data_IF_002577910271
#
_entry.id   IF_002577910271
#
_cell.length_a   1.000
_cell.length_b   1.000
_cell.length_c   1.000
_cell.angle_alpha   90.00
_cell.angle_beta   90.00
_cell.angle_gamma   90.00
#
_symmetry.space_group_name_H-M   'P 1'
#
loop_
_entity.id
_entity.type
_entity.pdbx_description
1 polymer ?
#
# COMPACT_ATOMS: atom_id res chain seq x y z
N UNK A 1 19.24 5.14 -12.44
CA UNK A 1 18.94 4.86 -11.41
C UNK A 1 18.24 5.54 -10.05
N UNK A 2 17.10 5.59 -9.78
CA UNK A 2 16.56 6.88 -8.79
C UNK A 2 17.52 7.47 -7.59
N UNK A 3 17.21 8.46 -7.10
CA UNK A 3 18.09 8.74 -6.62
C UNK A 3 17.98 8.46 -4.99
N UNK A 4 16.65 7.78 -4.90
CA UNK A 4 16.06 7.66 -3.69
C UNK A 4 17.15 6.17 -2.92
N UNK A 5 17.59 5.74 -3.85
CA UNK A 5 18.05 3.72 -3.83
C UNK A 5 19.66 4.13 -3.54
N UNK A 6 20.09 3.29 -2.51
CA UNK A 6 21.38 3.44 -2.65
C UNK A 6 21.93 1.38 -2.95
N UNK A 7 21.00 0.72 -2.37
CA UNK A 7 21.03 -0.47 -2.82
C UNK A 7 20.12 -1.46 -3.41
N UNK A 8 19.35 -2.29 -4.21
CA UNK A 8 18.95 -3.20 -4.17
C UNK A 8 19.12 -4.54 -3.51
N UNK A 9 18.55 -4.83 -2.49
CA UNK A 9 19.06 -6.05 -1.84
C UNK A 9 18.20 -7.77 -2.34
N UNK A 10 16.87 -7.16 -2.56
CA UNK A 10 15.84 -8.22 -3.00
C UNK A 10 14.59 -7.65 -3.99
N UNK A 11 14.77 -8.90 -4.80
CA UNK A 11 13.39 -8.66 -6.15
C UNK A 11 12.34 -9.57 -5.58
N UNK A 12 11.80 -9.83 -6.10
CA UNK A 12 10.06 -11.00 -6.35
C UNK A 12 9.38 -10.17 -6.99
N UNK A 13 8.77 -10.89 -7.25
CA UNK A 13 7.54 -11.02 -8.19
C UNK A 13 5.99 -12.02 -8.02
N UNK A 14 5.21 -11.06 -7.36
CA UNK A 14 4.09 -11.62 -7.54
C UNK A 14 2.69 -11.60 -8.31
N UNK A 15 2.16 -13.12 -8.16
CA UNK A 15 1.13 -13.09 -9.05
C UNK A 15 -0.48 -12.59 -8.86
N UNK A 16 -1.63 -12.32 -9.18
CA UNK A 16 -2.55 -11.76 -8.64
C UNK A 16 -2.95 -12.89 -8.07
N UNK A 17 -3.70 -12.43 -6.31
CA UNK A 17 -4.33 -13.23 -5.63
C UNK A 17 -3.45 -13.43 -4.83
N UNK A 18 -2.53 -12.91 -4.59
CA UNK A 18 -1.16 -13.62 -4.06
C UNK A 18 -1.42 -12.65 -2.31
N UNK A 19 -0.53 -12.65 -1.06
CA UNK A 19 -0.50 -12.31 -0.24
C UNK A 19 0.62 -12.19 0.21
N UNK A 20 1.33 -11.60 1.22
CA UNK A 20 2.54 -11.48 1.71
C UNK A 20 2.59 -10.18 2.79
N UNK A 21 3.74 -10.81 4.04
CA UNK A 21 3.90 -9.60 4.82
C UNK A 21 5.62 -10.04 5.48
N UNK A 22 6.17 -8.54 5.80
CA UNK A 22 7.15 -8.73 5.97
C UNK A 22 7.37 -7.72 7.37
N UNK A 23 8.64 -7.67 8.34
CA UNK A 23 9.15 -6.88 8.66
C UNK A 23 10.36 -5.72 7.88
N UNK A 24 10.02 -4.50 7.73
CA UNK A 24 10.62 -3.59 6.89
C UNK A 24 11.12 -2.69 8.03
N UNK A 25 12.73 -2.61 8.03
CA UNK A 25 13.62 -1.62 8.93
C UNK A 25 13.25 -0.03 8.33
N UNK A 26 13.71 0.88 9.15
CA UNK A 26 13.97 2.06 8.99
C UNK A 26 14.73 2.26 7.68
N UNK A 27 14.96 3.35 6.98
CA UNK A 27 16.11 3.82 5.73
C UNK A 27 15.65 2.55 4.84
N UNK A 28 14.68 1.55 5.41
CA UNK A 28 14.95 0.66 3.74
C UNK A 28 14.06 1.58 2.53
N UNK A 29 13.91 0.76 1.87
CA UNK A 29 12.89 1.16 0.33
C UNK A 29 12.26 0.05 -0.24
N UNK A 30 10.83 0.58 -0.41
CA UNK A 30 10.20 -1.01 -1.16
C UNK A 30 9.48 -0.18 -2.41
N UNK A 31 10.42 -0.28 -4.01
CA UNK A 31 9.42 -0.46 -5.07
C UNK A 31 8.60 -1.46 -5.35
N UNK A 32 7.61 -1.07 -5.88
CA UNK A 32 6.39 -2.22 -5.98
C UNK A 32 6.61 -1.43 -8.22
N UNK A 33 6.24 -2.62 -8.95
CA UNK A 33 6.17 -2.37 -10.16
C UNK A 33 4.99 -3.15 -11.06
N UNK A 34 3.82 -2.53 -11.15
CA UNK A 34 3.20 -3.06 -11.85
C UNK A 34 3.33 -3.99 -13.73
N UNK A 35 3.25 -4.84 -13.85
CA UNK A 35 3.94 -5.57 -15.01
C UNK A 35 3.02 -5.86 -15.85
N UNK A 36 1.77 -5.28 -15.69
CA UNK A 36 0.20 -5.73 -16.82
C UNK A 36 -0.54 -4.54 -16.91
N UNK A 37 -0.45 -3.65 -16.02
CA UNK A 37 -1.39 -2.16 -16.44
C UNK A 37 -2.48 -2.46 -15.66
N UNK A 38 -3.13 -3.62 -15.05
CA UNK A 38 -4.29 -3.72 -13.84
C UNK A 38 -3.77 -4.45 -12.58
N UNK A 39 -2.90 -4.24 -12.41
CA UNK A 39 -2.25 -4.23 -10.69
C UNK A 39 -3.31 -3.73 -10.05
N UNK A 40 -3.88 -4.04 -9.16
CA UNK A 40 -4.15 -3.48 -7.08
C UNK A 40 -3.13 -3.87 -6.19
N UNK A 41 -2.94 -3.47 -5.32
CA UNK A 41 -1.79 -3.49 -3.82
C UNK A 41 -2.43 -2.98 -2.73
N UNK A 42 -3.39 -3.52 -2.40
CA UNK A 42 -3.58 -3.46 -1.11
C UNK A 42 -2.77 -3.55 -0.24
N UNK A 43 -2.42 -2.32 1.02
CA UNK A 43 -1.13 -2.59 1.90
C UNK A 43 -1.59 -2.01 3.32
N UNK A 44 -1.52 -2.51 4.45
CA UNK A 44 -1.79 -2.59 5.71
C UNK A 44 -0.20 -2.30 5.99
N UNK A 45 -0.43 -1.02 6.93
CA UNK A 45 0.88 -1.16 7.88
C UNK A 45 1.06 -0.94 9.50
N UNK A 46 1.60 -1.87 10.28
CA UNK A 46 1.81 -1.25 12.48
C UNK A 46 2.88 -1.16 12.42
N UNK A 47 3.31 -0.79 13.66
CA UNK A 47 4.55 -0.74 14.28
C UNK A 47 4.57 -2.00 15.14
N UNK A 48 5.67 -2.40 14.60
CA UNK A 48 6.16 -4.35 14.74
C UNK A 48 6.89 -4.36 16.18
N UNK A 49 7.10 -2.89 17.10
CA UNK A 49 6.94 -3.13 18.61
C UNK A 49 6.14 -2.82 19.52
N UNK A 50 4.61 -2.02 18.84
CA UNK A 50 3.37 -1.88 19.00
C UNK A 50 2.60 -2.01 18.30
N UNK A 51 1.89 -3.28 17.92
CA UNK A 51 0.99 -3.96 17.04
C UNK A 51 -0.38 -3.19 17.06
N UNK A 52 -0.64 -2.12 18.11
CA UNK A 52 -1.61 -1.03 18.02
C UNK A 52 -1.47 -0.17 17.33
N UNK A 53 -0.30 0.73 17.13
CA UNK A 53 -0.31 1.47 15.92
C UNK A 53 -0.10 1.26 14.88
N UNK A 54 -1.09 2.10 14.13
CA UNK A 54 -1.11 1.55 12.96
C UNK A 54 -1.36 2.34 12.04
N UNK A 55 -1.36 2.34 10.60
CA UNK A 55 -1.56 3.17 9.38
C UNK A 55 -3.21 3.74 10.05
N UNK A 56 -3.27 4.88 10.00
CA UNK A 56 -4.31 5.53 10.21
C UNK A 56 -4.53 6.57 8.58
N UNK A 57 -5.86 6.04 7.93
CA UNK A 57 -6.32 6.96 7.01
C UNK A 57 -6.87 8.21 6.97
N UNK A 58 -7.68 8.22 8.22
CA UNK A 58 -8.22 10.12 8.36
C UNK A 58 -6.53 11.05 8.67
N UNK A 59 -5.66 10.62 9.60
CA UNK A 59 -4.87 11.58 9.73
C UNK A 59 -4.26 11.86 8.79
N UNK A 60 -4.32 10.36 7.70
CA UNK A 60 -2.86 10.68 6.59
C UNK A 60 -3.46 11.67 5.69
N UNK A 61 -4.91 11.20 5.62
CA UNK A 61 -5.78 12.45 4.17
C UNK A 61 -5.76 13.84 5.03
N UNK A 62 -6.03 14.19 6.03
CA UNK A 62 -6.23 15.54 6.89
C UNK A 62 -4.50 15.91 6.78
N UNK A 63 -3.55 15.50 7.50
CA UNK A 63 -2.26 15.48 7.05
C UNK A 63 -1.70 16.18 5.74
N UNK A 64 -2.50 15.49 4.60
CA UNK A 64 -1.98 15.80 3.32
C UNK A 64 -2.33 16.66 2.77
N UNK A 65 -4.02 16.83 3.10
CA UNK A 65 -4.60 17.91 2.80
C UNK A 65 -5.49 17.21 1.61
N UNK A 66 -5.54 15.80 1.10
CA UNK A 66 -5.70 15.55 -0.18
C UNK A 66 -5.84 13.87 0.04
N UNK A 67 -6.77 13.55 -0.51
CA UNK A 67 -7.23 11.84 -0.51
C UNK A 67 -6.74 11.38 -1.99
N UNK A 68 -5.94 11.78 -2.36
CA UNK A 68 -4.75 11.46 -3.59
C UNK A 68 -3.63 11.69 -3.30
N UNK A 69 -3.75 10.46 -2.87
CA UNK A 69 -1.88 10.03 -2.39
C UNK A 69 -1.00 9.82 -3.85
N UNK A 70 0.16 10.73 -3.66
CA UNK A 70 1.02 10.92 -4.41
C UNK A 70 2.60 10.83 -4.08
N UNK A 71 3.29 11.30 -5.10
CA UNK A 71 4.98 11.69 -4.34
C UNK A 71 5.12 13.08 -3.85
N UNK A 72 5.94 13.21 -2.36
CA UNK A 72 5.68 13.98 -1.22
C UNK A 72 4.81 13.89 -0.27
N UNK A 73 3.74 12.45 -0.46
CA UNK A 73 2.88 12.57 0.27
C UNK A 73 3.42 11.47 1.31
N UNK A 74 3.06 11.46 2.68
CA UNK A 74 3.17 10.93 3.98
C UNK A 74 2.32 9.60 4.35
N UNK A 75 2.57 8.70 4.47
CA UNK A 75 1.46 7.81 5.53
C UNK A 75 1.74 7.70 6.69
N UNK A 76 0.36 8.09 7.41
CA UNK A 76 0.90 8.31 9.41
C UNK A 76 0.13 7.19 9.76
N UNK A 77 0.70 6.84 10.95
CA UNK A 77 0.27 6.23 12.07
C UNK A 77 -0.90 7.34 12.59
N UNK A 78 -1.88 6.38 13.30
CA UNK A 78 -2.64 6.64 14.55
C UNK A 78 -2.41 7.81 15.64
N UNK A 79 -0.83 7.50 15.53
CA UNK A 79 -0.05 8.23 16.98
C UNK A 79 1.03 9.23 16.16
N UNK A 80 0.83 9.82 15.38
CA UNK A 80 1.04 11.21 14.56
C UNK A 80 2.66 10.80 14.21
N UNK A 81 3.05 9.56 13.83
CA UNK A 81 4.32 9.07 13.16
C UNK A 81 4.02 8.33 11.45
N UNK A 82 5.13 8.63 10.87
CA UNK A 82 5.18 8.25 9.63
C UNK A 82 5.92 7.03 9.58
N UNK A 83 5.00 6.26 8.57
CA UNK A 83 5.59 4.55 8.37
C UNK A 83 6.38 5.23 7.16
N UNK A 84 5.73 5.59 6.11
CA UNK A 84 6.64 5.85 4.68
C UNK A 84 5.72 6.48 4.08
N UNK A 85 6.95 7.54 3.35
CA UNK A 85 7.34 8.54 2.44
C UNK A 85 6.89 8.07 0.71
N UNK A 86 5.95 8.56 -0.08
CA UNK A 86 6.01 8.02 -1.20
C UNK A 86 6.99 9.18 -2.11
N UNK A 87 8.30 8.43 -2.32
CA UNK A 87 9.31 9.36 -2.84
C UNK A 87 9.32 9.62 -4.33
N UNK A 88 8.62 8.21 -4.87
CA UNK A 88 8.53 8.25 -6.52
C UNK A 88 7.14 7.41 -6.13
N UNK A 89 6.65 8.45 -7.72
CA UNK A 89 5.57 7.83 -8.59
C UNK A 89 5.02 8.02 -9.82
N UNK A 90 4.99 6.79 -10.35
CA UNK A 90 4.88 7.40 -11.97
C UNK A 90 3.02 7.59 -12.26
N UNK A 91 2.41 6.48 -11.42
CA UNK A 91 0.78 6.49 -11.81
C UNK A 91 -0.35 7.82 -11.59
N UNK A 92 0.57 9.17 -10.26
CA UNK A 92 0.34 10.23 -10.13
C UNK A 92 -0.69 10.06 -8.91
N UNK A 93 -1.67 9.13 -8.51
CA UNK A 93 -2.50 9.17 -7.21
C UNK A 93 -2.63 7.97 -7.39
N UNK A 94 -2.77 7.37 -5.89
CA UNK A 94 -3.09 6.23 -4.88
C UNK A 94 -4.62 6.01 -4.48
N UNK A 95 -5.48 5.12 -4.47
CA UNK A 95 -6.63 5.12 -3.85
C UNK A 95 -6.95 4.59 -1.94
N UNK A 96 -7.12 5.41 -1.31
CA UNK A 96 -7.21 4.98 0.11
C UNK A 96 -8.41 5.00 0.93
N UNK A 97 -9.57 5.48 0.10
CA UNK A 97 -10.94 4.99 0.59
C UNK A 97 -11.65 4.11 0.13
N UNK A 98 -11.54 3.34 -0.56
CA UNK A 98 -12.52 2.41 -1.16
C UNK A 98 -12.47 0.91 -0.40
N UNK A 99 -10.89 0.95 0.52
CA UNK A 99 -11.26 -0.19 1.32
C UNK A 99 -10.92 -1.77 0.13
N UNK A 100 -11.27 -2.81 0.85
CA UNK A 100 -10.92 -3.84 0.26
C UNK A 100 -11.97 -4.26 -0.51
N UNK A 101 -11.30 -5.82 -1.21
CA UNK A 101 -12.56 -6.78 -1.83
C UNK A 101 -12.80 -7.51 -0.61
N UNK A 102 -13.92 -8.40 -0.82
CA UNK A 102 -14.77 -8.90 0.34
C UNK A 102 -15.26 -10.50 -0.75
N UNK A 103 -14.82 -11.31 0.10
CA UNK A 103 -15.47 -12.24 -0.97
C UNK A 103 -17.22 -12.10 -1.78
N UNK A 104 -17.84 -11.38 -1.35
CA UNK A 104 -19.51 -11.74 -1.56
C UNK A 104 -19.50 -10.84 -3.28
N UNK A 105 -17.26 -9.79 -3.14
CA UNK A 105 -17.65 -8.77 -4.04
C UNK A 105 -17.08 -9.68 -5.15
N UNK A 106 -16.76 -10.63 -4.66
CA UNK A 106 -15.87 -11.39 -5.94
C UNK A 106 -16.31 -12.62 -6.22
N UNK A 107 -17.51 -13.20 -5.69
CA UNK A 107 -18.50 -13.81 -6.25
C UNK A 107 -19.66 -13.52 -6.93
N UNK A 108 -20.09 -12.02 -6.72
CA UNK A 108 -21.24 -11.15 -7.70
C UNK A 108 -20.11 -10.80 -8.78
N UNK A 109 -19.24 -10.43 -8.78
CA UNK A 109 -18.26 -10.43 -10.02
C UNK A 109 -18.02 -11.03 -11.07
N UNK A 110 -17.56 -12.18 -10.33
CA UNK A 110 -16.85 -13.43 -11.05
C UNK A 110 -16.99 -14.89 -10.78
N UNK A 111 -18.37 -14.80 -9.92
CA UNK A 111 -18.63 -15.78 -9.88
C UNK A 111 -18.00 -16.95 -8.44
N UNK A 112 -18.86 -17.68 -8.29
CA UNK A 112 -17.98 -18.31 -7.24
C UNK A 112 -17.24 -19.38 -7.52
N UNK A 113 -15.82 -19.42 -6.13
CA UNK A 113 -14.86 -20.49 -6.29
C UNK A 113 -15.26 -21.89 -7.00
N UNK A 114 -14.36 -22.43 -7.40
CA UNK A 114 -14.45 -23.62 -7.81
C UNK A 114 -13.47 -24.49 -8.16
N UNK A 115 -12.71 -25.21 -7.38
CA UNK A 115 -11.69 -26.11 -6.70
C UNK A 115 -11.03 -26.89 -7.70
N UNK A 116 -11.97 -27.73 -8.46
CA UNK A 116 -11.80 -28.37 -9.49
C UNK A 116 -11.62 -27.17 -10.89
N UNK A 117 -12.15 -26.70 -11.00
CA UNK A 117 -12.01 -25.37 -12.27
C UNK A 117 -10.53 -24.71 -11.79
N UNK A 118 -10.71 -23.74 -10.81
CA UNK A 118 -9.85 -22.91 -10.86
C UNK A 118 -8.44 -23.47 -10.29
N UNK A 119 -8.16 -25.14 -9.16
CA UNK A 119 -7.29 -24.99 -8.71
C UNK A 119 -6.40 -24.18 -8.03
N UNK A 120 -5.18 -23.67 -8.28
CA UNK A 120 -4.21 -22.58 -7.54
C UNK A 120 -4.53 -21.27 -8.53
N UNK A 121 -5.25 -21.39 -9.45
CA UNK A 121 -5.83 -20.11 -10.13
C UNK A 121 -7.12 -19.26 -9.08
N UNK A 122 -7.25 -19.57 -7.60
CA UNK A 122 -8.11 -18.98 -6.94
C UNK A 122 -8.82 -17.55 -7.09
N UNK A 123 -10.36 -17.13 -7.23
CA UNK A 123 -10.47 -15.86 -7.04
C UNK A 123 -10.38 -15.02 -5.52
N UNK A 124 -9.43 -14.90 -5.13
CA UNK A 124 -9.50 -14.71 -3.73
C UNK A 124 -9.33 -13.01 -3.62
N UNK A 125 -9.64 -12.64 -2.27
CA UNK A 125 -10.01 -11.05 -2.30
C UNK A 125 -8.83 -11.03 -1.25
N UNK A 126 -9.22 -9.24 -1.21
CA UNK A 126 -7.92 -8.67 0.11
C UNK A 126 -8.52 -8.88 0.92
N UNK A 127 -9.38 -8.55 1.59
CA UNK A 127 -10.07 -9.05 3.03
C UNK A 127 -9.40 -10.54 3.90
N UNK A 128 -10.15 -11.59 2.99
CA UNK A 128 -9.52 -12.89 3.56
C UNK A 128 -7.72 -13.02 3.93
N UNK A 129 -7.40 -12.22 2.70
CA UNK A 129 -5.58 -12.22 1.97
C UNK A 129 -4.97 -11.33 3.41
N UNK A 130 -5.68 -10.46 3.84
CA UNK A 130 -5.39 -9.70 5.02
C UNK A 130 -5.33 -10.21 6.44
N UNK A 131 -6.31 -11.09 6.26
CA UNK A 131 -6.86 -11.74 7.64
C UNK A 131 -5.80 -12.97 7.86
N UNK A 132 -5.46 -13.84 6.95
CA UNK A 132 -4.39 -14.78 6.52
C UNK A 132 -2.82 -13.92 7.20
N UNK A 133 -2.33 -13.15 6.60
CA UNK A 133 -1.46 -12.67 6.88
C UNK A 133 -1.34 -11.89 8.44
N UNK A 134 -2.55 -11.60 8.95
CA UNK A 134 -2.76 -10.60 10.55
C UNK A 134 -2.40 -11.70 11.46
N UNK A 135 -3.05 -13.08 10.80
CA UNK A 135 -3.03 -14.44 11.62
C UNK A 135 -1.81 -14.59 12.04
N UNK A 136 -0.49 -14.44 11.15
CA UNK A 136 0.76 -15.12 11.61
C UNK A 136 2.03 -13.91 12.25
N UNK A 137 1.09 -12.78 12.98
CA UNK A 137 1.36 -11.83 14.02
C UNK A 137 0.30 -12.00 14.92
N UNK A 138 -0.36 -12.95 15.39
CA UNK A 138 -1.38 -13.52 16.37
C UNK A 138 -2.28 -12.05 16.29
N UNK A 139 -2.64 -11.18 15.68
CA UNK A 139 -3.70 -10.69 14.95
C UNK A 139 -4.81 -10.63 14.35
N UNK A 140 -6.07 -10.47 14.55
CA UNK A 140 -7.69 -11.02 13.60
C UNK A 140 -8.63 -9.74 13.08
N UNK A 141 -9.22 -10.04 13.03
CA UNK A 141 -10.22 -9.17 12.37
C UNK A 141 -10.92 -7.82 12.94
N UNK A 142 -10.60 -7.93 14.27
CA UNK A 142 -10.74 -6.61 15.38
C UNK A 142 -9.35 -5.28 14.71
N UNK A 143 -8.55 -6.09 14.52
CA UNK A 143 -7.09 -5.25 14.08
C UNK A 143 -6.96 -4.60 12.68
N UNK A 144 -7.81 -4.89 11.72
CA UNK A 144 -7.84 -5.06 10.50
C UNK A 144 -8.03 -3.27 10.49
N UNK A 145 -7.17 -2.89 10.02
CA UNK A 145 -6.63 -1.14 9.57
C UNK A 145 -7.09 -0.73 8.64
N UNK A 146 -7.09 0.64 8.29
CA UNK A 146 -7.75 0.96 6.93
C UNK A 146 -6.33 0.48 6.00
N UNK A 147 -6.57 0.57 4.73
CA UNK A 147 -5.35 0.23 3.44
C UNK A 147 -5.58 1.30 2.61
N UNK A 148 -4.54 1.18 2.13
CA UNK A 148 -3.66 1.87 0.77
C UNK A 148 -3.98 1.18 -0.40
N UNK A 149 -4.46 1.21 -1.58
CA UNK A 149 -4.31 0.28 -2.91
C UNK A 149 -3.71 1.42 -3.69
N UNK A 150 -2.72 0.81 -4.23
CA UNK A 150 -1.62 1.26 -4.69
C UNK A 150 -1.79 0.71 -6.14
N UNK A 151 -1.82 1.61 -7.24
CA UNK A 151 -1.97 1.35 -8.80
C UNK A 151 -3.54 1.35 -8.86
N UNK A 152 -4.02 1.99 -8.43
CA UNK A 152 -5.75 1.90 -8.26
C UNK A 152 -6.01 3.53 -8.08
N UNK A 153 -7.20 4.49 -8.81
CA UNK A 153 -7.36 5.15 -9.12
C UNK A 153 -9.16 5.31 -8.80
N UNK A 154 -9.23 5.97 -7.90
CA UNK A 154 -11.18 6.38 -7.95
C UNK A 154 -11.07 7.46 -8.14
N UNK A 155 -11.97 7.97 -9.23
CA UNK A 155 -12.52 9.02 -9.75
C UNK A 155 -14.28 9.47 -9.00
N UNK A 156 -14.60 10.25 -8.37
CA UNK A 156 -15.63 10.98 -7.60
C UNK A 156 -16.03 11.51 -8.23
N UNK A 157 -18.01 11.23 -8.16
CA UNK A 157 -19.39 12.19 -9.13
C UNK A 157 -19.15 13.36 -7.99
N UNK A 158 -19.72 14.19 -8.65
CA UNK A 158 -21.00 15.49 -8.28
C UNK A 158 -21.18 14.92 -6.75
N UNK A 159 -22.05 13.79 -7.10
CA UNK A 159 -22.64 13.13 -6.00
C UNK A 159 -22.17 12.57 -5.25
N UNK A 160 -20.68 12.12 -5.44
CA UNK A 160 -20.23 11.63 -4.35
C UNK A 160 -19.88 10.34 -4.65
N UNK A 161 -20.64 9.43 -5.47
CA UNK A 161 -20.34 8.12 -5.96
C UNK A 161 -18.87 7.79 -6.26
N UNK A 162 -18.26 6.41 -6.07
CA UNK A 162 -16.98 5.82 -6.43
C UNK A 162 -16.65 5.31 -7.82
N UNK A 163 -16.06 5.24 -8.34
CA UNK A 163 -15.77 4.41 -9.46
C UNK A 163 -14.48 4.22 -10.10
N UNK A 164 -13.65 3.40 -9.76
CA UNK A 164 -12.45 3.05 -10.39
C UNK A 164 -12.52 3.59 -11.49
N UNK A 165 -11.50 3.76 -11.76
CA UNK A 165 -10.89 4.96 -13.26
C UNK A 165 -10.62 3.25 -13.97
N UNK A 166 -10.87 4.28 -15.30
CA UNK A 166 -10.82 2.95 -16.59
C UNK A 166 -8.93 3.15 -16.79
N UNK A 167 -8.78 2.36 -16.91
CA UNK A 167 -6.96 2.27 -17.25
C UNK A 167 -6.51 3.16 -16.26
N UNK A 168 -6.45 2.61 -14.76
CA UNK A 168 -5.90 3.19 -14.20
C UNK A 168 -4.17 3.10 -13.79
N UNK A 169 -3.74 2.05 -14.33
CA UNK A 169 -2.30 1.58 -14.48
C UNK A 169 -1.92 1.85 -15.61
N UNK A 170 -0.74 1.47 -15.96
CA UNK A 170 0.01 1.12 -17.23
C UNK A 170 1.42 -0.05 -16.82
N UNK A 171 1.53 -0.94 -18.13
CA UNK A 171 2.87 -1.70 -17.45
C UNK A 171 3.81 -0.97 -17.71
N UNK A 172 4.36 -1.12 -16.53
CA UNK A 172 5.73 -0.41 -15.86
C UNK A 172 5.69 0.81 -14.91
N UNK A 173 4.28 1.25 -14.51
CA UNK A 173 4.73 2.53 -13.63
C UNK A 173 5.11 1.56 -12.51
N UNK A 174 5.31 2.71 -12.04
CA UNK A 174 5.97 2.10 -10.34
C UNK A 174 5.65 3.07 -9.19
N UNK A 175 5.68 3.13 -7.67
CA UNK A 175 5.63 3.39 -6.57
C UNK A 175 6.85 2.84 -5.50
N UNK A 176 7.80 4.07 -5.37
CA UNK A 176 8.96 4.03 -4.67
C UNK A 176 8.25 4.49 -3.49
N UNK A 177 8.15 4.06 -2.22
CA UNK A 177 8.35 3.84 -0.72
C UNK A 177 9.72 3.76 -0.15
N UNK A 178 9.72 4.85 0.78
CA UNK A 178 11.16 4.67 1.55
C UNK A 178 10.04 4.83 2.80
N UNK A 179 10.74 3.97 4.18
CA UNK A 179 10.23 3.71 5.21
C UNK A 179 10.97 4.94 6.41
N UNK A 180 10.24 5.68 6.94
CA UNK A 180 10.28 6.79 7.95
C UNK A 180 10.83 5.87 9.40
N UNK A 181 10.13 4.58 9.55
CA UNK A 181 10.28 3.92 10.83
C UNK A 181 9.82 2.09 10.65
N UNK A 182 10.83 1.13 11.59
CA UNK A 182 10.38 0.34 11.74
C UNK A 182 8.94 -0.15 11.01
N UNK A 183 8.91 -1.09 10.29
CA UNK A 183 6.97 -1.43 10.06
C UNK A 183 7.06 -2.38 9.07
N UNK A 184 6.14 -3.35 10.09
CA UNK A 184 4.83 -4.23 9.83
C UNK A 184 4.31 -4.11 8.28
N UNK A 185 4.79 -4.51 7.44
CA UNK A 185 4.01 -4.58 6.00
C UNK A 185 2.72 -5.95 5.61
N UNK A 186 2.00 -5.70 5.47
CA UNK A 186 1.41 -6.64 5.11
C UNK A 186 0.45 -6.63 3.58
N UNK A 187 0.31 -7.09 2.73
CA UNK A 187 -0.02 -7.15 1.10
C UNK A 187 -0.74 -7.80 0.51
N UNK A 188 -1.27 -7.71 -0.20
CA UNK A 188 -1.94 -8.09 -0.88
C UNK A 188 -2.21 -7.80 -2.46
N UNK A 189 -2.28 -8.72 -3.45
CA UNK A 189 -2.85 -8.41 -5.05
C UNK A 189 -3.99 -8.64 -5.81
N UNK A 190 -5.13 -8.95 -4.58
CA UNK A 190 -6.59 -8.93 -5.03
C UNK A 190 -6.92 -7.45 -5.56
N UNK A 191 -8.38 -7.91 -6.56
CA UNK A 191 -8.77 -6.84 -7.33
C UNK A 191 -9.19 -6.03 -6.37
N UNK A 192 -9.48 -4.49 -6.87
CA UNK A 192 -10.09 -3.56 -6.06
C UNK A 192 -11.48 -3.68 -5.95
N UNK A 193 -11.78 -3.10 -4.74
CA UNK A 193 -13.09 -3.99 -4.59
C UNK A 193 -14.55 -3.01 -5.31
N UNK A 194 -14.03 -1.91 -6.18
CA UNK A 194 -14.46 -1.61 -7.29
C UNK A 194 -14.35 -1.59 -8.87
N UNK A 195 -13.38 -2.57 -8.32
CA UNK A 195 -13.22 -3.41 -10.00
C UNK A 195 -14.31 -3.53 -10.91
N UNK A 196 -15.11 -3.93 -11.98
CA UNK A 196 -16.26 -3.49 -12.84
C UNK A 196 -15.57 -4.77 -14.03
N UNK A 197 -14.53 -5.41 -14.14
CA UNK A 197 -13.46 -6.19 -15.17
C UNK A 197 -14.66 -7.17 -15.50
N UNK A 198 -15.02 -7.71 -17.10
CA UNK A 198 -15.48 -8.64 -17.25
C UNK A 198 -14.51 -10.04 -16.96
N UNK A 199 -13.65 -9.80 -16.36
CA UNK A 199 -12.74 -11.11 -15.99
C UNK A 199 -12.15 -10.31 -14.75
N UNK A 200 -11.87 -11.74 -13.66
CA UNK A 200 -10.81 -11.62 -12.68
C UNK A 200 -9.54 -10.98 -12.98
N UNK A 201 -9.09 -9.50 -12.31
CA UNK A 201 -7.89 -9.27 -12.85
C UNK A 201 -6.19 -10.22 -12.65
N UNK A 202 -5.52 -10.17 -13.44
CA UNK A 202 -4.13 -11.59 -13.18
C UNK A 202 -2.76 -10.01 -13.45
N UNK A 203 -3.56 -9.18 -12.72
CA UNK A 203 -2.14 -8.37 -12.71
C UNK A 203 -0.80 -8.96 -11.57
N UNK A 204 0.38 -8.75 -12.48
CA UNK A 204 1.59 -9.03 -11.83
C UNK A 204 2.34 -7.96 -11.50
N UNK A 205 3.17 -7.81 -10.51
CA UNK A 205 3.51 -6.80 -9.37
C UNK A 205 5.04 -7.66 -9.17
N UNK A 206 6.04 -6.36 -9.89
CA UNK A 206 7.43 -6.91 -9.43
C UNK A 206 7.69 -5.89 -8.26
N UNK A 207 8.64 -6.60 -6.89
CA UNK A 207 8.61 -6.02 -5.63
C UNK A 207 10.44 -6.20 -5.23
N UNK A 208 10.99 -4.62 -5.40
CA UNK A 208 11.96 -4.49 -4.94
C UNK A 208 12.37 -3.84 -3.42
N UNK A 209 13.15 -4.53 -2.91
CA UNK A 209 13.40 -4.13 -0.98
C UNK A 209 15.32 -3.41 -1.40
N UNK A 210 15.27 -2.73 -0.62
CA UNK A 210 16.46 -2.26 -0.63
C UNK A 210 17.26 -1.03 0.46
N UNK A 211 18.37 -1.01 0.43
CA UNK A 211 18.65 0.64 1.64
C UNK A 211 18.25 1.63 0.84
N UNK A 212 17.76 2.52 1.69
CA UNK A 212 17.24 4.29 0.90
C UNK A 212 19.02 4.95 1.26
N UNK A 213 18.62 5.86 0.49
CA UNK A 213 19.48 6.94 0.51
C UNK A 213 19.01 7.49 1.96
N UNK A 214 20.36 8.41 2.81
CA UNK A 214 20.08 8.89 3.70
C UNK A 214 18.94 10.37 3.66
N UNK A 215 18.04 10.32 4.48
CA UNK A 215 17.42 11.49 4.56
C UNK A 215 18.58 12.91 4.50
N UNK A 216 17.74 13.64 3.39
CA UNK A 216 19.10 15.26 3.08
C UNK A 216 18.17 16.17 4.03
N UNK A 217 18.64 17.34 4.14
CA UNK A 217 17.65 18.60 5.54
C UNK A 217 16.96 19.09 4.14
N UNK A 218 17.13 18.64 2.72
CA UNK A 218 16.43 19.11 1.51
C UNK A 218 15.49 18.15 0.76
N UNK A 219 15.39 17.50 1.59
CA UNK A 219 14.37 16.26 1.59
C UNK A 219 12.87 16.52 0.99
N UNK A 220 12.66 16.01 -0.33
CA UNK A 220 11.00 16.49 -1.01
C UNK A 220 9.88 16.12 -0.12
N UNK A 221 10.11 14.68 0.47
CA UNK A 221 8.95 14.36 1.39
C UNK A 221 9.00 15.40 2.45
N UNK A 222 10.01 14.97 3.27
CA UNK A 222 9.67 16.16 4.68
C UNK A 222 9.73 17.12 4.34
N UNK A 223 9.99 18.29 4.02
CA UNK A 223 9.14 19.26 3.09
C UNK A 223 8.55 19.87 2.64
N UNK A 224 8.05 19.06 2.02
CA UNK A 224 6.17 18.79 1.10
C UNK A 224 5.30 19.86 2.00
N UNK A 225 4.99 19.46 3.07
CA UNK A 225 4.06 20.32 4.13
C UNK A 225 4.66 20.35 5.45
N UNK A 226 4.25 21.51 6.42
CA UNK A 226 4.82 21.42 7.51
C UNK A 226 4.30 20.51 8.50
N UNK A 227 3.16 19.41 8.45
CA UNK A 227 2.64 18.28 8.51
C UNK A 227 3.84 17.09 8.62
N UNK A 228 4.31 17.32 7.34
CA UNK A 228 5.40 15.98 7.32
C UNK A 228 6.61 16.41 7.98
N UNK A 229 6.94 17.70 8.11
CA UNK A 229 8.19 17.70 9.08
C UNK A 229 8.20 17.63 10.63
N UNK A 230 6.70 17.98 10.77
CA UNK A 230 6.65 17.81 12.15
C UNK A 230 6.22 16.08 12.49
N UNK A 231 6.06 15.31 11.90
CA UNK A 231 5.62 14.13 11.61
C UNK A 231 7.10 13.11 11.93
N UNK A 232 7.91 13.68 10.80
CA UNK A 232 9.37 13.01 10.52
C UNK A 232 10.30 13.95 12.47
N UNK A 233 9.95 14.70 12.32
CA UNK A 233 10.04 15.19 14.15
C UNK A 233 9.81 14.09 15.43
N UNK A 234 8.63 13.81 14.99
CA UNK A 234 7.97 12.57 15.87
C UNK A 234 8.33 10.88 15.81
N UNK A 235 8.70 10.91 14.41
CA UNK A 235 9.74 9.77 14.61
C UNK A 235 11.08 9.83 15.26
N UNK A 236 11.76 11.14 15.01
CA UNK A 236 13.15 11.48 15.68
C UNK A 236 13.00 11.17 17.13
N UNK A 237 12.22 11.55 17.39
CA UNK A 237 11.81 11.52 19.06
C UNK A 237 11.41 10.08 19.65
N UNK A 238 10.80 9.42 19.01
CA UNK A 238 10.27 7.82 18.74
C UNK A 238 11.71 7.05 19.12
N UNK A 239 12.80 7.11 18.01
CA UNK A 239 14.04 6.82 18.03
C UNK A 239 15.34 7.18 18.84
N UNK A 240 15.27 8.00 19.84
CA UNK A 240 15.98 8.41 20.70
C UNK A 240 16.32 7.34 21.47
N UNK A 241 17.63 7.09 21.71
CA UNK A 241 18.45 6.22 22.13
C UNK A 241 18.26 4.52 21.47
N UNK A 242 18.01 4.45 20.15
CA UNK A 242 18.00 3.16 19.21
C UNK A 242 18.77 3.32 18.91
#
# INVERSE_FOLDING_TARGET
MSDYIKSIEYTTKLTSGSHWSLRVRRGTFMRLTDLTGDANVGMLFYNPEDLLERYNAPDTLKCQHTFKLTKGNCLYSDMGRIFASIVEDDLGWHDTVAGNSRAEHIEAQWGKRDYQADRNAWKQNGHDSFLVELGKYGLNAADLAANVNLFSKIEISNEGDMALAENHSKPGNSVLLRFEMDTLVLLHTCPHPLDKSAHYPRGKVKIELGVAQPIAEDDYCKNFRPENGRGFENNALYHIGL
#
